data_IF_562849824335
#
_entry.id   IF_562849824335
#
_cell.length_a   1.000
_cell.length_b   1.000
_cell.length_c   1.000
_cell.angle_alpha   90.00
_cell.angle_beta   90.00
_cell.angle_gamma   90.00
#
_symmetry.space_group_name_H-M   'P 1'
#
loop_
_entity.id
_entity.type
_entity.pdbx_description
1 polymer ?
#
# COMPACT_ATOMS: atom_id res chain seq x y z
N UNK A 1 -4.12 -26.91 47.76
CA UNK A 1 -3.45 -26.78 45.88
C UNK A 1 -4.47 -26.11 44.58
N UNK A 2 -5.75 -26.19 45.16
CA UNK A 2 -6.54 -25.30 44.76
C UNK A 2 -6.74 -23.92 44.22
N UNK A 3 -6.25 -23.30 45.42
CA UNK A 3 -5.94 -21.89 45.00
C UNK A 3 -5.03 -21.02 44.41
N UNK A 4 -3.95 -22.15 44.52
CA UNK A 4 -2.61 -21.68 42.93
C UNK A 4 -3.10 -21.69 41.54
N UNK A 5 -3.79 -22.72 41.26
CA UNK A 5 -4.66 -23.20 40.09
C UNK A 5 -5.40 -22.22 39.55
N UNK A 6 -6.40 -21.30 40.09
CA UNK A 6 -7.23 -20.76 40.38
C UNK A 6 -6.11 -19.07 39.74
N UNK A 7 -5.09 -18.65 40.80
CA UNK A 7 -4.11 -17.49 40.53
C UNK A 7 -3.94 -17.83 39.30
N UNK A 8 -2.82 -18.54 38.46
CA UNK A 8 -2.68 -18.78 36.96
C UNK A 8 -3.79 -18.50 35.96
N UNK A 9 -4.64 -19.25 36.47
CA UNK A 9 -5.82 -19.29 35.34
C UNK A 9 -6.03 -17.49 35.04
N UNK A 10 -6.70 -16.43 36.38
CA UNK A 10 -6.74 -15.50 36.49
C UNK A 10 -5.46 -14.51 35.52
N UNK A 11 -4.00 -14.66 35.72
CA UNK A 11 -3.34 -14.24 35.25
C UNK A 11 -3.07 -14.78 33.46
N UNK A 12 -3.56 -15.56 33.07
CA UNK A 12 -3.85 -16.34 31.76
C UNK A 12 -4.85 -14.89 31.17
N UNK A 13 -5.53 -15.10 31.76
CA UNK A 13 -6.94 -14.24 31.18
C UNK A 13 -6.55 -12.88 31.20
N UNK A 14 -5.88 -12.41 32.26
CA UNK A 14 -5.70 -11.00 32.19
C UNK A 14 -4.54 -10.77 31.00
N UNK A 15 -3.75 -11.62 30.91
CA UNK A 15 -2.30 -11.17 29.84
C UNK A 15 -2.82 -11.39 28.32
N UNK A 16 -4.15 -12.40 28.31
CA UNK A 16 -4.76 -12.29 27.04
C UNK A 16 -5.77 -11.21 27.00
N UNK A 17 -6.46 -10.74 27.53
CA UNK A 17 -7.03 -9.65 27.63
C UNK A 17 -6.75 -8.44 27.20
N UNK A 18 -5.18 -8.28 27.54
CA UNK A 18 -4.24 -6.71 27.38
C UNK A 18 -3.86 -7.13 26.40
N UNK A 19 -3.25 -8.05 25.50
CA UNK A 19 -2.30 -8.09 24.41
C UNK A 19 -4.30 -7.91 23.57
N UNK A 20 -5.36 -8.54 23.28
CA UNK A 20 -6.22 -8.11 22.57
C UNK A 20 -6.54 -6.63 22.22
N UNK A 21 -6.99 -6.10 23.67
CA UNK A 21 -7.31 -5.04 23.38
C UNK A 21 -6.00 -3.46 23.14
N UNK A 22 -4.72 -3.57 23.67
CA UNK A 22 -3.77 -3.19 22.71
C UNK A 22 -3.42 -3.02 21.43
N UNK A 23 -3.74 -4.79 20.69
CA UNK A 23 -3.84 -4.78 19.49
C UNK A 23 -5.18 -4.35 18.80
N UNK A 24 -6.41 -4.22 19.15
CA UNK A 24 -7.64 -3.55 19.03
C UNK A 24 -7.53 -1.93 19.06
N UNK A 25 -6.93 -1.80 19.85
CA UNK A 25 -6.21 0.10 20.13
C UNK A 25 -5.43 0.27 18.81
N UNK A 26 -4.27 0.02 18.44
CA UNK A 26 -3.73 0.38 17.36
C UNK A 26 -4.44 0.13 16.04
N UNK A 27 -4.88 -0.65 16.17
CA UNK A 27 -5.52 -1.16 14.43
C UNK A 27 -6.64 0.02 14.62
N UNK A 28 -7.28 0.69 15.33
CA UNK A 28 -8.41 2.26 15.84
C UNK A 28 -7.62 3.26 15.27
N UNK A 29 -6.43 3.87 15.75
CA UNK A 29 -5.48 4.42 15.40
C UNK A 29 -4.80 4.40 14.29
N UNK A 30 -4.44 3.14 13.47
CA UNK A 30 -3.85 3.58 12.39
C UNK A 30 -4.78 3.48 11.06
N UNK A 31 -6.33 3.19 11.36
CA UNK A 31 -7.04 3.38 10.20
C UNK A 31 -7.75 4.75 10.40
N UNK A 32 -8.01 5.44 11.72
CA UNK A 32 -8.29 6.88 11.81
C UNK A 32 -6.87 7.95 11.23
N UNK A 33 -5.58 7.23 11.84
CA UNK A 33 -4.34 7.79 10.91
C UNK A 33 -4.57 8.01 9.81
N UNK A 34 -4.51 7.31 8.91
CA UNK A 34 -4.57 7.06 7.81
C UNK A 34 -5.37 7.53 6.83
N UNK A 35 -6.63 7.74 7.61
CA UNK A 35 -7.73 8.61 6.83
C UNK A 35 -7.46 10.18 7.27
N UNK A 36 -7.00 10.45 8.37
CA UNK A 36 -6.22 11.89 8.44
C UNK A 36 -5.51 12.22 7.68
N UNK A 37 -4.50 11.23 7.20
CA UNK A 37 -3.02 11.51 6.30
C UNK A 37 -3.84 11.70 4.97
N UNK A 38 -4.68 10.57 4.24
CA UNK A 38 -5.18 11.42 2.75
C UNK A 38 -5.88 12.46 3.13
N UNK A 39 -6.82 12.52 3.84
CA UNK A 39 -7.72 14.01 3.83
C UNK A 39 -6.93 15.10 4.33
N UNK A 40 -6.06 14.85 4.87
CA UNK A 40 -5.15 16.06 4.78
C UNK A 40 -4.74 17.05 3.83
N UNK A 41 -4.79 16.55 2.39
CA UNK A 41 -4.44 16.84 1.10
C UNK A 41 -6.07 17.86 0.59
N UNK A 42 -6.90 17.21 1.31
CA UNK A 42 -8.14 17.88 0.57
C UNK A 42 -8.02 19.25 0.45
N UNK A 43 -8.44 19.94 -1.00
CA UNK A 43 -8.68 21.14 -1.15
C UNK A 43 -7.11 21.59 -1.63
N UNK A 44 -6.18 20.78 -1.32
CA UNK A 44 -4.71 21.40 -1.64
C UNK A 44 -4.15 21.55 -3.33
N UNK A 45 -3.30 22.05 -3.09
CA UNK A 45 -2.52 21.77 -4.30
C UNK A 45 -0.70 22.11 -3.96
N UNK A 46 -0.25 21.44 -5.11
CA UNK A 46 1.27 21.78 -5.59
C UNK A 46 1.35 22.41 -7.06
N UNK A 47 2.35 22.35 -7.28
CA UNK A 47 2.94 23.44 -8.70
C UNK A 47 2.14 22.41 -9.93
N UNK A 48 2.10 21.15 -9.97
CA UNK A 48 1.61 20.39 -10.53
C UNK A 48 0.12 19.99 -11.01
N UNK A 49 -0.49 19.93 -9.60
CA UNK A 49 -1.86 19.28 -9.86
C UNK A 49 -2.91 19.61 -8.97
N UNK A 50 -4.10 19.70 -8.42
CA UNK A 50 -4.90 19.34 -7.53
C UNK A 50 -4.98 18.57 -7.04
N UNK A 51 -4.89 17.86 -5.65
CA UNK A 51 -5.25 16.55 -4.86
C UNK A 51 -6.74 16.49 -4.90
N UNK A 52 -7.02 15.44 -5.35
CA UNK A 52 -8.18 14.76 -5.19
C UNK A 52 -8.65 14.60 -4.11
N UNK A 53 -9.73 15.05 -3.55
CA UNK A 53 -10.65 15.07 -2.17
C UNK A 53 -11.40 13.91 -2.33
N UNK A 54 -11.31 13.28 -0.93
CA UNK A 54 -11.38 11.83 -0.46
C UNK A 54 -12.36 11.97 0.89
N UNK A 55 -12.95 11.02 0.84
CA UNK A 55 -13.90 10.50 2.04
C UNK A 55 -13.50 9.28 2.53
N UNK A 56 -12.56 8.71 3.22
CA UNK A 56 -12.27 7.46 3.69
C UNK A 56 -13.00 7.41 4.92
N UNK A 57 -13.59 5.94 4.72
CA UNK A 57 -14.22 5.13 6.01
C UNK A 57 -13.23 5.49 6.96
N UNK A 58 -14.33 5.51 8.17
CA UNK A 58 -12.76 5.37 9.64
C UNK A 58 -12.81 3.79 9.13
N UNK A 59 -13.57 3.13 9.24
CA UNK A 59 -13.65 1.05 9.52
C UNK A 59 -12.57 1.12 8.20
N UNK A 60 -11.60 1.66 7.83
CA UNK A 60 -10.53 1.02 6.56
C UNK A 60 -9.55 0.39 6.97
N UNK A 61 -9.15 -0.73 6.40
CA UNK A 61 -8.38 -2.42 7.08
C UNK A 61 -6.93 -1.39 6.82
N UNK A 62 -6.74 -0.33 6.96
CA UNK A 62 -4.68 0.05 6.62
C UNK A 62 -4.38 -0.25 8.41
N UNK A 63 -3.16 -1.05 8.21
CA UNK A 63 -2.44 -0.79 9.05
C UNK A 63 -1.13 -0.47 8.82
N UNK A 64 -0.71 0.64 9.57
CA UNK A 64 0.98 1.15 9.12
C UNK A 64 1.71 -0.11 9.53
N UNK A 65 3.02 -0.40 8.39
CA UNK A 65 4.14 -1.12 8.67
C UNK A 65 5.40 -1.05 7.78
N UNK A 66 6.45 -1.02 8.18
CA UNK A 66 7.61 -0.91 7.23
C UNK A 66 8.19 -2.27 6.16
N UNK A 67 8.62 -2.38 5.34
CA UNK A 67 8.93 -3.28 4.60
C UNK A 67 9.90 -3.78 5.09
N UNK A 68 10.77 -3.68 6.16
CA UNK A 68 11.36 -4.47 6.71
C UNK A 68 10.52 -5.84 7.04
N UNK A 69 9.49 -5.29 8.12
CA UNK A 69 8.47 -6.01 8.57
C UNK A 69 7.19 -7.05 7.46
N UNK A 70 7.47 -6.88 6.36
CA UNK A 70 6.69 -7.15 5.16
C UNK A 70 7.81 -8.10 4.66
N UNK A 71 8.87 -7.90 4.59
CA UNK A 71 10.21 -9.17 4.42
C UNK A 71 9.91 -9.99 5.29
N UNK A 72 9.90 -9.94 6.59
CA UNK A 72 9.97 -11.03 8.00
C UNK A 72 8.21 -11.63 7.84
N UNK A 73 6.94 -10.93 7.40
CA UNK A 73 6.32 -11.81 7.50
C UNK A 73 5.93 -12.80 6.07
N UNK A 74 7.26 -12.34 4.97
CA UNK A 74 7.40 -13.39 3.77
C UNK A 74 8.15 -14.50 4.41
N UNK A 75 9.19 -14.30 4.81
CA UNK A 75 9.96 -15.29 5.50
C UNK A 75 9.11 -16.23 6.52
N UNK A 76 8.33 -15.64 7.33
CA UNK A 76 7.89 -16.67 7.95
C UNK A 76 6.28 -17.61 7.37
N UNK A 77 6.19 -17.29 6.08
CA UNK A 77 5.46 -17.73 5.00
C UNK A 77 3.92 -17.41 5.79
N UNK A 78 3.86 -15.96 6.01
CA UNK A 78 1.88 -15.67 6.50
C UNK A 78 1.73 -15.58 5.84
N UNK A 79 0.06 -15.32 5.30
CA UNK A 79 -1.15 -15.02 4.57
C UNK A 79 -1.74 -13.72 4.87
N UNK A 80 -1.29 -12.56 3.81
CA UNK A 80 -1.30 -11.06 3.65
C UNK A 80 -1.42 -10.34 2.61
N UNK A 81 -2.59 -9.12 2.95
CA UNK A 81 -2.29 -7.87 1.65
C UNK A 81 -1.07 -6.92 2.67
N UNK A 82 -0.74 -6.35 1.27
CA UNK A 82 0.33 -4.95 1.44
C UNK A 82 -0.20 -4.28 0.46
N UNK A 83 -0.53 -2.81 0.76
CA UNK A 83 -0.73 -1.79 -0.23
C UNK A 83 0.91 -1.10 -0.05
N UNK A 84 1.43 -0.56 -1.32
CA UNK A 84 2.53 0.47 -1.30
C UNK A 84 1.71 1.92 -1.65
N UNK A 85 1.94 2.72 -1.19
CA UNK A 85 1.37 3.85 -1.82
C UNK A 85 1.29 5.12 -0.50
N UNK A 86 1.15 6.31 -0.65
CA UNK A 86 1.02 7.75 -0.59
C UNK A 86 0.29 8.13 -0.83
N UNK A 87 -0.27 9.12 0.52
CA UNK A 87 -1.11 10.31 0.34
C UNK A 87 -1.39 11.54 -0.82
N UNK A 88 0.06 11.52 -1.26
CA UNK A 88 0.61 12.79 -2.07
C UNK A 88 0.35 12.21 -3.64
N UNK A 89 0.50 11.20 -3.66
CA UNK A 89 0.31 9.87 -4.69
C UNK A 89 -0.91 10.28 -5.58
N UNK A 90 -0.88 11.13 -6.85
CA UNK A 90 -1.99 11.15 -7.25
C UNK A 90 -2.69 10.18 -7.45
N UNK A 91 -2.02 9.20 -8.36
CA UNK A 91 -2.63 8.01 -8.79
C UNK A 91 -3.52 7.21 -7.84
N UNK A 92 -2.41 7.14 -6.47
CA UNK A 92 -2.89 6.65 -5.05
C UNK A 92 -4.38 6.99 -4.62
N UNK A 93 -4.59 8.26 -4.78
CA UNK A 93 -5.40 8.97 -4.12
C UNK A 93 -6.84 9.01 -5.75
N UNK A 94 -6.41 8.50 -6.69
CA UNK A 94 -7.23 7.88 -7.38
C UNK A 94 -8.27 6.60 -7.33
N UNK A 95 -7.58 5.88 -6.31
CA UNK A 95 -8.42 4.38 -6.22
C UNK A 95 -8.81 4.27 -4.60
N UNK A 96 -7.93 5.01 -3.77
CA UNK A 96 -8.24 4.30 -2.56
C UNK A 96 -9.37 4.05 -2.11
N UNK A 97 -10.52 5.33 -2.08
CA UNK A 97 -11.73 5.24 -1.97
C UNK A 97 -12.35 3.78 -2.57
N UNK A 98 -12.09 3.24 -3.61
CA UNK A 98 -12.52 2.11 -4.25
C UNK A 98 -11.96 0.77 -3.29
N UNK A 99 -10.49 0.77 -3.31
CA UNK A 99 -10.10 -0.05 -2.20
C UNK A 99 -10.82 -0.31 -1.13
N UNK A 100 -10.85 1.25 -0.47
CA UNK A 100 -11.41 0.84 0.85
C UNK A 100 -12.93 -0.22 0.67
N UNK A 101 -13.63 0.69 0.09
CA UNK A 101 -15.26 -0.07 -0.12
C UNK A 101 -15.45 -1.51 -0.68
N UNK A 102 -14.81 -1.70 -1.41
CA UNK A 102 -14.39 -3.04 -2.18
C UNK A 102 -13.76 -4.33 -0.38
N UNK A 103 -12.97 -3.72 -0.28
CA UNK A 103 -12.11 -4.30 1.05
C UNK A 103 -13.35 -4.54 1.93
N UNK A 104 -13.87 -3.56 2.62
CA UNK A 104 -15.32 -3.42 3.54
C UNK A 104 -16.34 -4.53 2.89
N UNK A 105 -16.63 -4.58 1.75
CA UNK A 105 -17.81 -5.40 1.46
C UNK A 105 -17.56 -6.57 1.24
N UNK A 106 -15.89 -7.25 0.74
CA UNK A 106 -15.37 -8.79 0.82
C UNK A 106 -15.04 -8.68 2.24
N UNK A 107 -14.93 -8.03 3.23
CA UNK A 107 -14.74 -8.83 4.83
C UNK A 107 -13.09 -8.83 4.69
N UNK A 108 -12.57 -7.81 4.02
CA UNK A 108 -11.01 -7.42 4.76
C UNK A 108 -10.73 -6.62 5.13
N UNK A 109 -10.15 -7.15 6.25
CA UNK A 109 -9.95 -6.55 8.30
C UNK A 109 -8.92 -5.76 7.74
N UNK A 110 -7.75 -6.53 7.42
CA UNK A 110 -6.33 -5.76 7.29
C UNK A 110 -5.70 -5.77 5.96
N UNK A 111 -5.17 -4.55 5.69
CA UNK A 111 -4.22 -4.54 5.04
C UNK A 111 -2.93 -4.10 5.23
N UNK A 112 -1.71 -4.29 5.11
CA UNK A 112 -0.50 -4.01 5.66
C UNK A 112 -0.22 -2.64 4.94
N UNK A 113 -0.48 -1.06 5.63
CA UNK A 113 0.52 0.28 4.61
C UNK A 113 1.34 0.15 4.98
N UNK A 114 2.10 0.16 3.33
CA UNK A 114 3.96 0.67 3.80
C UNK A 114 4.22 2.14 2.96
N UNK A 115 4.05 3.24 3.52
CA UNK A 115 4.31 4.62 3.39
C UNK A 115 5.64 4.55 2.38
N UNK A 116 5.44 5.33 1.15
CA UNK A 116 6.59 5.09 0.42
C UNK A 116 7.46 6.59 -0.22
N UNK A 117 6.95 7.66 0.99
CA UNK A 117 7.67 9.16 1.07
C UNK A 117 7.79 9.58 2.33
N UNK A 118 8.85 10.07 2.49
CA UNK A 118 8.18 10.83 3.74
C UNK A 118 7.43 12.51 3.39
N UNK A 119 7.51 13.10 4.51
CA UNK A 119 6.47 14.05 4.54
C UNK A 119 7.37 15.50 3.86
N UNK A 120 7.93 15.13 2.89
CA UNK A 120 8.91 16.17 2.06
C UNK A 120 8.90 15.48 1.06
N UNK A 121 8.19 14.64 -0.09
CA UNK A 121 8.46 14.02 -0.87
C UNK A 121 9.70 12.81 -1.56
N UNK A 122 10.53 13.10 0.09
CA UNK A 122 11.79 12.11 -0.19
C UNK A 122 11.57 10.99 -0.60
N UNK A 123 11.79 9.96 -1.48
CA UNK A 123 12.04 8.50 -1.85
C UNK A 123 12.46 7.85 -0.52
N UNK A 124 12.46 7.02 0.09
CA UNK A 124 12.68 6.07 1.61
C UNK A 124 12.87 4.75 1.13
N UNK A 125 12.85 4.07 0.36
CA UNK A 125 12.89 3.08 0.08
C UNK A 125 13.29 2.56 -1.22
N UNK A 126 12.89 2.67 -2.39
CA UNK A 126 12.92 2.45 -3.91
C UNK A 126 14.79 3.00 -4.03
N UNK A 127 14.74 2.36 -5.23
CA UNK A 127 15.55 3.10 -6.24
C UNK A 127 15.00 4.36 -7.21
N UNK A 128 16.29 5.36 -7.13
CA UNK A 128 15.84 6.40 -7.70
C UNK A 128 16.70 6.76 -9.39
N UNK A 129 16.48 6.40 -10.51
CA UNK A 129 17.04 6.62 -11.85
C UNK A 129 16.36 7.89 -12.40
N UNK A 130 17.25 8.43 -13.19
CA UNK A 130 17.55 9.70 -13.96
C UNK A 130 17.96 9.24 -15.23
N UNK A 131 17.07 10.06 -16.40
CA UNK A 131 17.63 9.85 -17.57
C UNK A 131 19.02 10.85 -17.73
N UNK A 132 20.37 10.40 -18.05
CA UNK A 132 21.54 11.18 -18.41
C UNK A 132 21.53 11.13 -19.70
N UNK A 133 21.80 11.50 -20.92
CA UNK A 133 21.86 11.20 -22.49
C UNK A 133 20.94 10.10 -22.64
N UNK A 134 19.69 10.30 -22.68
CA UNK A 134 18.05 9.00 -22.71
C UNK A 134 18.79 7.97 -22.20
N UNK A 135 20.01 7.62 -20.97
CA UNK A 135 20.00 6.43 -20.64
C UNK A 135 20.27 6.24 -19.37
N UNK A 136 19.51 5.15 -18.34
CA UNK A 136 18.86 5.36 -16.98
C UNK A 136 20.01 5.61 -16.30
N UNK A 137 20.51 6.62 -15.12
CA UNK A 137 21.56 6.40 -14.53
C UNK A 137 21.19 6.15 -13.24
N UNK A 138 21.59 5.65 -12.22
CA UNK A 138 21.08 5.36 -11.03
C UNK A 138 21.79 6.65 -9.86
N UNK A 139 20.99 7.21 -9.25
CA UNK A 139 20.97 8.35 -8.58
C UNK A 139 21.39 8.28 -6.79
N UNK A 140 19.99 7.08 -6.38
CA UNK A 140 20.02 6.84 -4.86
C UNK A 140 19.78 5.04 -5.30
N UNK A 141 20.09 4.76 -4.31
CA UNK A 141 19.77 3.21 -3.91
C UNK A 141 18.70 3.14 -2.78
N UNK A 142 17.64 2.04 -3.44
CA UNK A 142 16.99 1.69 -2.42
C UNK A 142 17.40 1.02 -1.09
N UNK A 143 16.79 0.44 -0.53
CA UNK A 143 16.75 0.07 1.15
C UNK A 143 17.00 -1.52 0.74
N UNK A 144 17.75 -2.10 1.52
CA UNK A 144 18.20 -3.97 1.75
C UNK A 144 16.65 -4.89 1.49
N UNK A 145 15.69 -3.83 2.15
CA UNK A 145 14.43 -4.69 2.35
C UNK A 145 13.41 -4.21 1.07
N UNK A 146 14.29 -3.26 0.29
CA UNK A 146 13.30 -3.16 -1.26
C UNK A 146 14.02 -4.11 -1.97
N UNK A 147 15.25 -4.24 -1.88
CA UNK A 147 15.33 -5.61 -3.00
C UNK A 147 15.26 -6.57 -2.80
N UNK A 148 14.86 -7.19 -1.34
CA UNK A 148 14.08 -8.18 -1.10
C UNK A 148 12.84 -8.40 -1.79
N UNK A 149 12.47 -7.32 -1.32
CA UNK A 149 10.39 -7.46 -2.05
C UNK A 149 10.90 -7.28 -3.49
N UNK A 150 11.71 -6.93 -4.06
CA UNK A 150 12.14 -7.11 -5.67
C UNK A 150 11.94 -8.38 -5.94
N UNK A 151 12.84 -9.14 -5.29
CA UNK A 151 13.10 -10.69 -5.40
C UNK A 151 11.71 -11.45 -5.20
N UNK A 152 10.79 -11.10 -3.58
CA UNK A 152 9.77 -11.83 -3.39
C UNK A 152 8.83 -11.48 -4.72
N UNK A 153 8.22 -10.34 -5.03
CA UNK A 153 7.38 -10.09 -5.92
C UNK A 153 7.48 -10.42 -7.49
N UNK A 154 9.09 -10.54 -8.10
CA UNK A 154 9.50 -10.90 -8.54
C UNK A 154 8.37 -10.54 -10.33
N UNK A 155 8.44 -11.03 -11.09
CA UNK A 155 8.09 -10.89 -12.33
C UNK A 155 6.37 -10.62 -12.65
N UNK A 156 5.73 -10.58 -11.40
CA UNK A 156 4.32 -9.58 -11.16
C UNK A 156 4.26 -8.31 -11.23
N UNK A 157 5.65 -8.51 -10.93
CA UNK A 157 5.66 -6.43 -10.55
C UNK A 157 6.45 -5.77 -12.27
N UNK A 158 5.75 -4.76 -12.32
CA UNK A 158 6.12 -3.79 -13.82
C UNK A 158 7.86 -3.54 -13.77
N UNK A 159 7.55 -3.69 -15.20
CA UNK A 159 8.90 -3.00 -15.51
C UNK A 159 9.33 -1.27 -15.21
N UNK A 160 10.18 -0.96 -14.75
CA UNK A 160 11.11 0.27 -14.28
C UNK A 160 11.43 0.84 -15.48
N UNK A 161 10.21 1.86 -15.88
CA UNK A 161 10.28 2.78 -17.05
C UNK A 161 10.35 4.44 -16.64
N UNK A 162 11.37 5.02 -17.56
CA UNK A 162 11.31 6.30 -17.51
C UNK A 162 10.63 6.89 -18.63
N UNK A 163 10.76 8.31 -18.45
CA UNK A 163 10.03 8.85 -20.02
C UNK A 163 11.25 9.88 -19.87
N UNK A 164 11.50 10.14 -21.37
CA UNK A 164 12.44 11.26 -22.39
C UNK A 164 12.01 12.22 -22.32
N UNK A 165 13.07 13.26 -22.93
CA UNK A 165 11.99 14.00 -23.07
C UNK A 165 11.46 14.45 -24.81
N UNK A 166 11.26 13.51 -25.48
CA UNK A 166 10.29 13.16 -26.60
C UNK A 166 9.46 12.44 -25.98
N UNK A 167 8.76 12.26 -24.79
CA UNK A 167 7.62 11.34 -24.29
C UNK A 167 8.02 9.89 -24.66
N UNK A 168 9.23 9.59 -24.87
CA UNK A 168 9.00 7.82 -24.91
C UNK A 168 9.21 7.23 -23.87
N UNK A 169 8.85 5.83 -23.69
CA UNK A 169 9.61 5.01 -22.63
C UNK A 169 10.74 4.70 -22.66
N UNK A 170 11.73 4.50 -21.62
CA UNK A 170 13.02 4.30 -21.87
C UNK A 170 13.18 3.28 -20.23
N UNK A 171 12.85 2.16 -20.82
CA UNK A 171 13.52 0.65 -19.49
C UNK A 171 14.70 0.93 -19.03
N UNK A 172 14.47 0.81 -17.55
CA UNK A 172 15.69 0.81 -16.48
C UNK A 172 16.53 -0.26 -16.96
N UNK A 173 15.46 -1.37 -16.92
CA UNK A 173 16.44 -2.74 -17.14
C UNK A 173 15.84 -3.66 -15.15
N UNK A 174 15.10 -3.05 -14.85
CA UNK A 174 14.72 -3.88 -13.55
C UNK A 174 13.23 -3.29 -13.41
N UNK A 175 12.19 -4.39 -12.13
CA UNK A 175 11.19 -4.39 -11.51
C UNK A 175 10.90 -3.01 -10.86
N UNK A 176 9.65 -2.85 -10.71
CA UNK A 176 9.60 -1.29 -9.72
C UNK A 176 8.35 -1.82 -8.87
N UNK A 177 7.96 -1.70 -7.80
CA UNK A 177 7.58 -1.41 -6.87
C UNK A 177 6.42 -0.30 -6.91
N UNK A 178 5.67 0.33 -7.70
CA UNK A 178 4.76 1.01 -7.77
C UNK A 178 4.28 2.10 -6.64
N UNK A 179 3.88 3.37 -6.78
CA UNK A 179 2.55 3.30 -5.69
C UNK A 179 1.08 4.50 -6.79
N UNK A 180 -0.23 3.54 -6.65
CA UNK A 180 0.04 2.59 -5.65
C UNK A 180 0.29 1.19 -6.31
N UNK A 181 0.74 0.15 -5.32
CA UNK A 181 0.67 -1.32 -5.84
C UNK A 181 -0.15 -2.61 -4.48
N UNK A 182 -1.14 -2.73 -4.58
CA UNK A 182 -1.60 -3.50 -4.04
C UNK A 182 -1.18 -4.91 -3.81
N UNK A 183 -0.84 -6.04 -3.31
CA UNK A 183 0.08 -7.55 -3.67
C UNK A 183 -0.47 -8.05 -2.25
N UNK A 184 -1.28 -9.40 -2.56
CA UNK A 184 -1.70 -10.43 -2.24
C UNK A 184 -0.56 -11.44 -1.83
N UNK A 185 -0.23 -11.70 -0.98
CA UNK A 185 0.76 -13.04 -0.62
C UNK A 185 0.40 -14.39 0.46
N UNK A 186 0.68 -15.30 0.22
CA UNK A 186 -0.22 -16.29 0.68
C UNK A 186 0.75 -17.41 0.62
N UNK A 187 1.18 -17.78 2.12
CA UNK A 187 2.23 -18.43 2.57
C UNK A 187 3.38 -17.94 2.24
N UNK A 188 4.08 -17.14 1.87
CA UNK A 188 5.25 -16.32 1.70
C UNK A 188 5.25 -16.32 0.38
N UNK A 189 4.24 -16.65 -0.63
CA UNK A 189 4.35 -16.33 -2.09
C UNK A 189 3.22 -15.41 -2.68
N UNK A 190 3.47 -14.47 -3.60
CA UNK A 190 3.16 -13.27 -3.69
C UNK A 190 2.10 -13.78 -4.96
N UNK A 191 0.93 -14.00 -5.29
CA UNK A 191 -0.08 -14.34 -5.84
C UNK A 191 -0.68 -13.57 -6.53
N UNK A 192 -0.64 -11.91 -6.37
CA UNK A 192 -1.17 -11.02 -7.44
C UNK A 192 -0.51 -9.99 -6.89
N UNK A 193 -0.30 -8.87 -8.03
CA UNK A 193 -0.04 -7.62 -7.73
C UNK A 193 -0.61 -6.67 -8.81
N UNK A 194 -1.31 -5.85 -8.50
CA UNK A 194 -2.35 -5.07 -8.52
C UNK A 194 -2.37 -3.48 -8.61
N UNK A 195 -2.66 -2.37 -9.41
CA UNK A 195 -2.29 -1.07 -8.71
C UNK A 195 -3.55 -0.53 -8.86
N UNK A 196 -4.48 -1.11 -9.47
CA UNK A 196 -6.46 -0.65 -9.03
C UNK A 196 -6.86 -0.04 -10.30
N UNK A 197 -5.92 1.09 -10.65
CA UNK A 197 -6.27 1.89 -11.49
C UNK A 197 -7.37 1.39 -12.96
N UNK A 198 -8.21 2.00 -13.10
CA UNK A 198 -9.00 1.81 -14.47
C UNK A 198 -8.13 1.86 -15.73
N UNK A 199 -8.36 1.14 -16.53
CA UNK A 199 -7.74 1.08 -18.09
C UNK A 199 -8.63 2.50 -18.56
N UNK A 200 -9.11 2.89 -18.28
CA UNK A 200 -10.09 3.80 -19.13
C UNK A 200 -10.05 5.13 -18.07
N UNK A 201 -8.99 5.45 -17.06
CA UNK A 201 -8.30 6.52 -16.43
C UNK A 201 -6.77 6.65 -17.09
N UNK A 202 -7.21 7.53 -18.76
CA UNK A 202 -6.26 8.30 -19.23
C UNK A 202 -4.61 9.30 -18.48
N UNK A 203 -5.24 9.31 -16.91
CA UNK A 203 -4.25 10.83 -16.60
C UNK A 203 -5.01 10.28 -15.39
N UNK A 204 -3.88 10.90 -14.55
CA UNK A 204 -4.00 11.00 -12.48
C UNK A 204 -5.09 12.34 -12.34
N UNK A 205 -5.00 13.38 -12.85
CA UNK A 205 -6.05 14.61 -13.23
C UNK A 205 -7.26 13.61 -13.82
N UNK A 206 -7.62 12.84 -14.58
CA UNK A 206 -8.85 12.88 -15.30
C UNK A 206 -9.92 12.59 -13.92
N UNK A 207 -11.23 13.02 -14.63
CA UNK A 207 -12.69 12.94 -13.79
C UNK A 207 -12.41 11.53 -13.40
N UNK A 208 -12.99 10.78 -12.36
CA UNK A 208 -13.56 9.97 -11.95
C UNK A 208 -15.10 9.79 -12.38
N UNK A 209 -15.06 9.25 -13.48
CA UNK A 209 -16.81 9.30 -13.51
C UNK A 209 -17.42 7.76 -13.44
N UNK A 210 -18.30 7.39 -13.15
CA UNK A 210 -19.28 6.25 -12.58
C UNK A 210 -18.50 5.17 -13.47
N UNK A 211 -18.45 5.43 -14.82
CA UNK A 211 -17.64 3.98 -15.41
C UNK A 211 -16.32 3.70 -15.16
N UNK A 212 -15.40 4.60 -14.64
CA UNK A 212 -13.79 4.76 -13.94
C UNK A 212 -14.56 3.63 -12.71
N UNK A 213 -14.81 4.52 -11.82
CA UNK A 213 -15.43 4.33 -10.34
C UNK A 213 -16.01 2.75 -10.32
N UNK A 214 -16.83 2.36 -10.99
CA UNK A 214 -17.03 0.85 -10.84
C UNK A 214 -16.53 -0.13 -11.47
N UNK A 215 -15.33 0.65 -12.64
CA UNK A 215 -14.36 -0.63 -12.97
C UNK A 215 -12.92 -0.88 -12.56
N UNK A 216 -12.46 0.35 -11.31
CA UNK A 216 -12.06 0.19 -10.10
C UNK A 216 -12.15 -0.89 -9.05
N UNK A 217 -13.46 -0.50 -8.49
CA UNK A 217 -14.14 -1.69 -7.44
C UNK A 217 -13.98 -3.22 -8.23
N UNK A 218 -14.51 -3.38 -8.94
CA UNK A 218 -14.41 -4.09 -10.23
C UNK A 218 -13.45 -5.01 -10.16
N UNK A 219 -11.98 -4.23 -10.06
CA UNK A 219 -10.65 -4.71 -9.82
C UNK A 219 -10.00 -4.99 -8.38
N UNK A 220 -11.21 -4.12 -7.60
CA UNK A 220 -10.59 -4.49 -6.20
C UNK A 220 -11.05 -5.68 -6.24
N UNK A 221 -12.61 -5.67 -6.41
CA UNK A 221 -13.78 -7.08 -5.76
C UNK A 221 -13.18 -8.10 -6.37
N UNK A 222 -12.57 -8.20 -7.24
CA UNK A 222 -11.85 -9.64 -7.96
C UNK A 222 -10.19 -10.02 -7.50
N UNK A 223 -9.22 -8.65 -7.22
CA UNK A 223 -8.69 -9.25 -6.67
C UNK A 223 -8.89 -9.15 -5.13
N UNK A 224 -9.63 -8.97 -3.89
CA UNK A 224 -9.90 -9.29 -2.77
C UNK A 224 -10.97 -11.05 -2.22
N UNK A 225 -11.35 -11.10 -3.81
CA UNK A 225 -12.28 -12.55 -3.55
C UNK A 225 -11.14 -13.69 -3.70
N UNK A 226 -11.08 -14.27 -2.54
CA UNK A 226 -10.86 -15.88 -2.62
C UNK A 226 -10.87 -17.20 -3.75
#
# INVERSE_FOLDING_TARGET
MKKKILLILFIIVGTVGVVTYNVKGKELDDAMKFKKEYESFNGKKNDYFKYRNLSISEKNPFIYTTAEDIVKRIEKKETFIVYFGDPECPWCRSVIEQAVKSANDNNVNKIYYVKMWDGFHNEKLRDVYELENDKPVLKSKGTDAYYKLLNYFGDLLEDYTLTDESGNSVNVGEKRIFAPNFILVENGETKKVIQGISEKQQSYNSELNTEIINDEKSIFDNFYKK
#
